data_IF_442741935803
#
_entry.id   IF_442741935803
#
_cell.length_a   1.000
_cell.length_b   1.000
_cell.length_c   1.000
_cell.angle_alpha   90.00
_cell.angle_beta   90.00
_cell.angle_gamma   90.00
#
_symmetry.space_group_name_H-M   'P 1'
#
loop_
_entity.id
_entity.type
_entity.pdbx_description
1 polymer ?
#
# COMPACT_ATOMS: atom_id res chain seq x y z
N UNK A 1 12.97 1.66 -30.48
CA UNK A 1 13.13 3.09 -30.63
C UNK A 1 13.62 2.95 -28.78
N UNK A 2 15.07 2.51 -29.20
CA UNK A 2 15.06 2.77 -27.34
C UNK A 2 16.70 4.08 -27.39
N UNK A 3 17.01 4.45 -25.99
CA UNK A 3 17.86 5.78 -25.59
C UNK A 3 18.64 5.45 -26.65
N UNK A 4 19.69 4.55 -27.11
CA UNK A 4 20.33 4.17 -27.89
C UNK A 4 20.47 4.57 -29.54
N UNK A 5 18.91 4.27 -30.10
CA UNK A 5 19.03 4.80 -31.29
C UNK A 5 18.38 5.86 -31.80
N UNK A 6 17.81 6.85 -30.10
CA UNK A 6 17.90 8.42 -30.30
C UNK A 6 18.78 9.06 -30.30
N UNK A 7 20.03 8.26 -29.30
CA UNK A 7 21.24 9.21 -29.44
C UNK A 7 22.49 8.87 -30.48
N UNK A 8 21.68 7.71 -30.86
CA UNK A 8 22.39 7.98 -32.83
C UNK A 8 21.75 8.80 -33.79
N UNK A 9 20.63 9.00 -33.33
CA UNK A 9 20.25 9.99 -34.56
C UNK A 9 20.12 11.45 -33.98
N UNK A 10 21.19 11.51 -32.91
CA UNK A 10 21.59 13.01 -32.43
C UNK A 10 23.39 13.03 -32.70
N UNK A 11 24.38 12.43 -33.07
CA UNK A 11 25.06 12.03 -32.27
C UNK A 11 26.17 12.70 -34.40
N UNK A 12 24.89 12.97 -35.40
CA UNK A 12 25.77 13.78 -36.45
C UNK A 12 25.35 15.50 -36.30
N UNK A 13 24.04 15.32 -35.63
CA UNK A 13 23.90 16.97 -35.23
C UNK A 13 24.66 17.44 -33.97
N UNK A 14 25.38 16.58 -33.35
CA UNK A 14 26.55 17.15 -32.20
C UNK A 14 28.02 16.73 -32.70
N UNK A 15 28.03 16.73 -33.61
CA UNK A 15 29.54 16.23 -34.27
C UNK A 15 30.02 17.59 -35.24
N UNK A 16 28.96 18.13 -35.97
CA UNK A 16 28.87 19.25 -37.07
C UNK A 16 28.48 20.30 -36.52
N UNK A 17 29.08 20.89 -35.20
CA UNK A 17 28.82 22.47 -34.30
C UNK A 17 28.36 23.39 -35.13
N UNK A 18 28.56 23.44 -36.47
CA UNK A 18 28.20 25.12 -37.25
C UNK A 18 27.70 24.49 -38.63
N UNK A 19 27.75 22.92 -39.36
CA UNK A 19 27.32 22.46 -40.84
C UNK A 19 26.29 21.56 -40.42
N UNK A 20 24.78 21.42 -39.51
CA UNK A 20 24.12 20.47 -39.48
C UNK A 20 22.93 20.97 -40.83
N UNK A 21 22.51 19.55 -41.29
CA UNK A 21 21.73 20.05 -42.68
C UNK A 21 20.55 20.01 -41.79
N UNK A 22 19.84 20.55 -42.97
CA UNK A 22 18.25 20.71 -42.38
C UNK A 22 17.52 19.32 -42.03
N UNK A 23 17.97 18.43 -42.37
CA UNK A 23 17.21 17.16 -42.37
C UNK A 23 17.84 16.81 -40.91
N UNK A 24 18.77 17.50 -40.82
CA UNK A 24 19.60 16.88 -39.28
C UNK A 24 18.90 17.38 -38.50
N UNK A 25 18.75 18.65 -38.49
CA UNK A 25 17.44 19.51 -37.57
C UNK A 25 16.39 18.74 -37.34
N UNK A 26 15.54 18.87 -38.44
CA UNK A 26 14.15 18.10 -38.54
C UNK A 26 13.98 16.60 -38.13
N UNK A 27 15.23 15.86 -38.19
CA UNK A 27 15.28 14.80 -36.84
C UNK A 27 15.59 14.75 -35.93
N UNK A 28 16.51 16.01 -35.11
CA UNK A 28 16.54 16.68 -33.62
C UNK A 28 15.10 16.78 -33.36
N UNK A 29 14.46 18.09 -33.94
CA UNK A 29 13.10 18.51 -33.59
C UNK A 29 12.06 16.68 -33.62
N UNK A 30 12.52 16.07 -34.72
CA UNK A 30 11.27 14.79 -34.16
C UNK A 30 11.51 14.23 -32.84
N UNK A 31 12.45 13.70 -32.93
CA UNK A 31 13.30 13.34 -31.33
C UNK A 31 12.70 14.13 -30.61
N UNK A 32 13.28 15.69 -30.40
CA UNK A 32 12.93 16.46 -29.24
C UNK A 32 11.12 16.07 -28.70
N UNK A 33 10.54 16.47 -29.62
CA UNK A 33 9.05 16.07 -29.80
C UNK A 33 8.51 14.86 -29.12
N UNK A 34 9.07 13.87 -29.63
CA UNK A 34 8.68 12.39 -29.07
C UNK A 34 8.93 12.29 -27.60
N UNK A 35 10.29 13.20 -27.24
CA UNK A 35 10.78 12.60 -25.66
C UNK A 35 9.99 13.81 -24.64
N UNK A 36 9.75 14.88 -25.30
CA UNK A 36 8.62 15.51 -24.85
C UNK A 36 7.67 15.26 -24.42
N UNK A 37 6.76 14.35 -25.41
CA UNK A 37 5.61 13.52 -25.04
C UNK A 37 5.58 12.65 -24.07
N UNK A 38 6.75 11.42 -24.50
CA UNK A 38 7.13 10.69 -23.47
C UNK A 38 7.24 10.98 -21.68
N UNK A 39 7.99 12.18 -21.47
CA UNK A 39 8.01 12.92 -20.30
C UNK A 39 5.98 13.60 -19.82
N UNK A 40 5.75 14.30 -20.94
CA UNK A 40 4.28 14.48 -20.32
C UNK A 40 3.70 13.09 -19.70
N UNK A 41 3.78 12.28 -20.82
CA UNK A 41 3.02 10.95 -20.58
C UNK A 41 3.19 10.35 -18.98
N UNK A 42 4.87 10.52 -18.54
CA UNK A 42 4.84 9.74 -17.50
C UNK A 42 4.77 10.65 -16.10
N UNK A 43 4.70 11.96 -16.41
CA UNK A 43 4.34 13.07 -15.30
C UNK A 43 2.69 12.69 -15.30
N UNK A 44 1.93 12.78 -15.86
CA UNK A 44 0.81 12.20 -15.90
C UNK A 44 0.23 10.99 -15.38
N UNK A 45 1.04 9.90 -15.48
CA UNK A 45 0.60 8.49 -14.59
C UNK A 45 1.55 9.22 -13.21
N UNK A 46 2.50 9.68 -13.10
CA UNK A 46 3.21 9.89 -11.83
C UNK A 46 1.40 10.56 -11.06
N UNK A 47 0.97 11.67 -11.45
CA UNK A 47 0.09 11.92 -10.66
C UNK A 47 -0.78 11.62 -10.73
N UNK A 48 -1.31 10.73 -11.52
CA UNK A 48 -2.73 9.69 -11.27
C UNK A 48 -2.38 8.50 -10.04
N UNK A 49 -0.86 8.48 -10.06
CA UNK A 49 -0.24 7.18 -8.89
C UNK A 49 -0.37 8.09 -7.50
N UNK A 50 -0.53 9.23 -7.39
CA UNK A 50 0.01 10.17 -6.22
C UNK A 50 -1.68 10.69 -5.78
N UNK A 51 -2.79 10.65 -7.13
CA UNK A 51 -4.09 10.77 -6.40
C UNK A 51 -4.76 9.42 -5.51
N UNK A 52 -4.03 8.49 -6.43
CA UNK A 52 -4.61 7.02 -5.68
C UNK A 52 -3.80 7.25 -4.33
N UNK A 53 -2.41 7.59 -4.76
CA UNK A 53 -1.53 7.22 -3.10
C UNK A 53 -2.53 7.93 -2.00
N UNK A 54 -3.05 9.18 -2.47
CA UNK A 54 -3.96 9.99 -1.63
C UNK A 54 -5.18 9.50 -1.04
N UNK A 55 -5.76 8.67 -2.05
CA UNK A 55 -7.09 8.47 -1.70
C UNK A 55 -7.05 7.12 -0.48
N UNK A 56 -6.21 6.09 -0.76
CA UNK A 56 -5.35 5.49 -0.12
C UNK A 56 -5.60 5.58 0.97
N UNK A 57 -4.29 6.46 1.36
CA UNK A 57 -3.97 6.79 3.06
C UNK A 57 -5.55 7.42 3.34
N UNK A 58 -6.29 7.96 2.81
CA UNK A 58 -7.69 8.33 3.11
C UNK A 58 -8.30 7.34 3.80
N UNK A 59 -8.80 6.06 3.15
CA UNK A 59 -9.07 4.94 3.47
C UNK A 59 -8.60 4.14 4.68
N UNK A 60 -7.32 4.28 4.49
CA UNK A 60 -6.43 3.71 5.54
C UNK A 60 -6.72 4.49 7.01
N UNK A 61 -6.94 5.65 6.96
CA UNK A 61 -6.97 6.73 8.41
C UNK A 61 -8.49 6.47 8.53
N UNK A 62 -9.04 6.53 7.69
CA UNK A 62 -11.02 5.37 8.42
C UNK A 62 -10.57 4.40 9.02
N UNK A 63 -10.33 3.29 8.51
CA UNK A 63 -10.06 2.15 8.83
C UNK A 63 -9.36 2.02 9.88
N UNK A 64 -8.31 3.08 10.08
CA UNK A 64 -7.60 3.20 11.67
C UNK A 64 -8.84 3.65 12.69
N UNK A 65 -10.01 4.88 12.25
CA UNK A 65 -10.51 5.23 13.33
C UNK A 65 -11.84 4.36 13.31
N UNK A 66 -11.99 3.42 12.51
CA UNK A 66 -13.02 2.39 12.57
C UNK A 66 -12.85 1.68 13.60
N UNK A 67 -11.26 0.80 13.55
CA UNK A 67 -10.50 -0.19 14.62
C UNK A 67 -10.64 0.78 15.71
N UNK A 68 -9.98 2.03 16.10
CA UNK A 68 -10.33 2.24 17.23
C UNK A 68 -11.41 2.86 17.92
N UNK A 69 -12.58 2.86 17.42
CA UNK A 69 -13.74 2.71 17.86
C UNK A 69 -14.45 1.60 18.41
N UNK A 70 -14.32 0.81 17.07
CA UNK A 70 -14.38 -0.61 17.32
C UNK A 70 -13.87 -1.33 18.78
N UNK A 71 -12.44 -1.01 19.23
CA UNK A 71 -11.81 -1.27 20.00
C UNK A 71 -12.70 -1.30 21.28
N UNK A 72 -13.42 0.04 21.43
CA UNK A 72 -13.67 1.10 22.92
C UNK A 72 -14.98 0.21 23.13
N UNK A 73 -15.73 -0.45 21.81
CA UNK A 73 -16.72 -0.99 21.66
C UNK A 73 -16.71 -2.07 22.77
N UNK A 74 -15.93 -2.75 22.18
CA UNK A 74 -15.86 -4.05 22.56
C UNK A 74 -15.44 -3.94 24.26
N UNK A 75 -14.54 -2.91 25.01
CA UNK A 75 -13.52 -2.64 25.96
C UNK A 75 -15.17 -2.22 26.82
N UNK A 76 -16.06 -1.76 26.38
CA UNK A 76 -16.92 -1.53 27.01
C UNK A 76 -18.10 -2.28 27.11
N UNK A 77 -18.29 -3.35 26.18
CA UNK A 77 -19.02 -4.34 26.17
C UNK A 77 -18.44 -5.27 27.38
N UNK A 78 -17.09 -5.74 27.33
CA UNK A 78 -16.55 -6.61 28.41
C UNK A 78 -16.19 -6.37 29.72
N UNK A 79 -16.38 -5.01 29.61
CA UNK A 79 -16.97 -4.22 31.48
C UNK A 79 -18.86 -4.36 31.53
N UNK A 80 -19.64 -4.06 30.90
CA UNK A 80 -20.41 -4.45 31.47
C UNK A 80 -21.18 -5.88 31.71
N UNK A 81 -20.38 -6.65 30.43
CA UNK A 81 -20.31 -8.32 30.76
C UNK A 81 -20.36 -8.94 31.63
N UNK A 82 -19.03 -8.48 32.06
CA UNK A 82 -18.02 -8.64 33.70
C UNK A 82 -18.61 -8.35 34.65
N UNK A 83 -19.55 -6.98 34.65
CA UNK A 83 -20.30 -6.82 35.86
C UNK A 83 -21.71 -7.49 35.52
N UNK A 84 -22.25 -7.62 35.02
CA UNK A 84 -23.83 -8.76 34.83
C UNK A 84 -23.70 -9.94 35.62
N UNK A 85 -22.25 -10.20 35.10
CA UNK A 85 -21.66 -12.18 35.23
C UNK A 85 -20.88 -11.97 36.79
N UNK A 86 -20.66 -11.39 37.28
CA UNK A 86 -19.68 -11.07 38.57
C UNK A 86 -18.41 -11.29 38.28
N UNK A 87 -17.80 -11.18 36.74
CA UNK A 87 -16.22 -11.57 36.73
C UNK A 87 -15.50 -10.38 36.81
N UNK A 88 -13.89 -10.28 36.40
CA UNK A 88 -13.72 -9.23 36.29
C UNK A 88 -13.51 -8.59 34.95
N UNK A 89 -13.13 -7.97 34.37
CA UNK A 89 -13.54 -7.13 33.14
C UNK A 89 -12.16 -7.70 32.46
N UNK A 90 -11.05 -8.12 33.07
CA UNK A 90 -9.00 -8.28 32.65
C UNK A 90 -9.70 -10.12 31.95
N UNK A 91 -10.51 -10.61 32.38
CA UNK A 91 -10.40 -11.90 32.33
C UNK A 91 -11.72 -12.30 31.17
N UNK A 92 -12.74 -11.29 31.21
CA UNK A 92 -13.79 -10.95 29.74
C UNK A 92 -13.13 -10.40 28.65
N UNK A 93 -12.16 -9.89 28.74
CA UNK A 93 -11.70 -9.08 27.92
C UNK A 93 -10.60 -10.13 27.22
N UNK A 94 -10.23 -10.77 28.10
CA UNK A 94 -9.10 -11.79 27.76
C UNK A 94 -9.74 -12.62 26.86
N UNK A 95 -11.26 -13.34 27.15
CA UNK A 95 -11.64 -14.10 26.48
C UNK A 95 -12.11 -13.47 24.96
N UNK A 96 -12.72 -12.52 24.94
CA UNK A 96 -13.03 -12.21 23.65
C UNK A 96 -11.72 -11.48 22.98
N UNK A 97 -10.88 -11.44 23.30
CA UNK A 97 -9.51 -10.95 22.31
C UNK A 97 -9.07 -12.34 21.70
N UNK A 98 -9.17 -13.28 22.39
CA UNK A 98 -8.90 -15.03 22.44
C UNK A 98 -10.02 -15.65 20.92
N UNK A 99 -11.09 -15.01 21.28
CA UNK A 99 -11.95 -15.12 20.05
C UNK A 99 -11.73 -14.78 18.97
N UNK A 100 -11.26 -13.41 19.46
CA UNK A 100 -11.35 -12.64 18.24
C UNK A 100 -9.66 -12.92 17.33
N UNK A 101 -9.01 -13.38 17.89
CA UNK A 101 -7.13 -14.29 17.66
C UNK A 101 -8.06 -15.32 16.92
N UNK A 102 -8.88 -16.27 16.62
CA UNK A 102 -9.20 -17.66 16.56
C UNK A 102 -10.21 -17.27 15.04
N UNK A 103 -10.89 -16.16 15.06
CA UNK A 103 -12.11 -15.56 14.28
C UNK A 103 -10.69 -14.87 12.88
N UNK A 104 -9.74 -13.98 13.39
CA UNK A 104 -9.02 -13.03 12.26
C UNK A 104 -7.57 -14.50 12.25
N UNK A 105 -7.61 -15.82 12.69
CA UNK A 105 -6.81 -16.37 11.89
C UNK A 105 -7.45 -17.43 10.68
N UNK A 106 -9.00 -17.68 11.15
CA UNK A 106 -9.86 -18.01 10.17
C UNK A 106 -9.80 -17.91 8.38
N UNK A 107 -9.73 -15.88 8.92
CA UNK A 107 -9.94 -15.30 7.92
C UNK A 107 -9.05 -15.05 6.95
N UNK A 108 -7.53 -15.34 7.66
CA UNK A 108 -6.47 -15.19 7.00
C UNK A 108 -5.86 -16.12 6.42
N UNK A 109 -6.90 -17.60 7.19
CA UNK A 109 -6.40 -18.53 6.20
C UNK A 109 -7.15 -18.50 4.74
N UNK A 110 -8.42 -18.40 4.74
CA UNK A 110 -9.14 -17.87 3.43
C UNK A 110 -8.78 -17.06 2.78
N UNK A 111 -8.65 -16.07 3.41
CA UNK A 111 -8.07 -14.97 2.43
C UNK A 111 -6.50 -15.70 1.36
N UNK A 112 -5.86 -16.11 2.21
CA UNK A 112 -4.50 -16.74 1.60
C UNK A 112 -4.98 -18.12 0.43
N UNK A 113 -5.89 -18.51 1.24
CA UNK A 113 -6.25 -19.74 0.05
C UNK A 113 -7.10 -19.24 -1.35
N UNK A 114 -7.33 -17.24 -1.24
CA UNK A 114 -8.26 -17.14 -1.98
C UNK A 114 -6.95 -16.11 -2.69
N UNK A 115 -5.81 -15.92 -2.55
CA UNK A 115 -4.91 -15.08 -3.05
C UNK A 115 -4.19 -13.53 -2.42
N UNK A 116 -5.54 -13.59 -1.76
CA UNK A 116 -5.21 -11.57 -1.26
C UNK A 116 -4.17 -11.24 -0.41
N UNK A 117 -3.78 -12.43 0.06
CA UNK A 117 -2.57 -11.69 0.91
C UNK A 117 -1.31 -12.69 -0.47
N UNK A 118 -0.15 -11.95 -0.13
CA UNK A 118 1.24 -12.20 -1.03
C UNK A 118 2.08 -13.03 0.13
N UNK A 119 1.85 -12.93 1.78
CA UNK A 119 2.66 -13.69 2.46
C UNK A 119 1.43 -14.10 3.21
N UNK A 120 2.10 -14.68 4.23
CA UNK A 120 1.28 -14.73 5.55
C UNK A 120 1.43 -14.02 6.90
N UNK A 121 0.37 -12.59 7.22
CA UNK A 121 0.69 -11.71 8.23
C UNK A 121 0.64 -12.13 9.80
N UNK A 122 0.45 -13.33 9.94
CA UNK A 122 0.87 -13.79 11.32
C UNK A 122 2.27 -14.29 11.38
N UNK A 123 3.13 -14.51 9.96
CA UNK A 123 4.56 -14.94 10.39
C UNK A 123 5.39 -13.75 9.99
N UNK A 124 4.95 -12.36 9.87
CA UNK A 124 5.50 -11.16 9.43
C UNK A 124 6.24 -10.60 11.19
N UNK A 125 7.41 -10.02 10.90
CA UNK A 125 7.49 -9.60 11.95
C UNK A 125 7.32 -7.90 12.70
N UNK A 126 7.39 -7.50 11.04
CA UNK A 126 6.60 -5.84 11.70
C UNK A 126 5.17 -5.81 11.35
N UNK A 127 4.91 -6.92 11.22
CA UNK A 127 2.90 -6.87 11.54
C UNK A 127 2.61 -7.28 12.74
N UNK A 128 3.66 -8.04 13.32
CA UNK A 128 3.13 -9.11 14.76
C UNK A 128 4.00 -7.71 15.65
N UNK A 129 5.04 -6.48 15.32
CA UNK A 129 5.45 -5.75 16.52
C UNK A 129 4.64 -4.52 16.61
N UNK A 130 3.34 -4.49 15.62
CA UNK A 130 2.57 -3.72 15.83
C UNK A 130 1.75 -3.40 16.71
N UNK A 131 1.61 -1.74 17.59
CA UNK A 131 0.63 -1.61 18.73
C UNK A 131 -1.13 -2.34 18.77
N UNK A 132 -1.06 -1.79 17.36
CA UNK A 132 -2.61 -2.36 16.95
C UNK A 132 -3.05 -3.79 16.92
N UNK A 133 -1.60 -4.77 17.38
CA UNK A 133 -1.92 -6.41 17.44
C UNK A 133 -1.71 -6.63 18.89
N UNK A 134 -1.94 -5.62 19.49
CA UNK A 134 -1.91 -6.29 21.19
C UNK A 134 -3.28 -6.82 21.51
N UNK A 135 -4.09 -7.03 21.07
CA UNK A 135 -5.26 -8.01 21.13
C UNK A 135 -5.06 -9.37 20.98
N UNK A 136 -3.86 -9.89 19.65
CA UNK A 136 -4.28 -10.83 19.01
C UNK A 136 -2.97 -11.72 19.56
N UNK A 137 -3.26 -13.22 20.28
CA UNK A 137 -2.81 -14.03 20.63
C UNK A 137 -2.24 -15.30 19.71
N UNK A 138 -1.13 -15.47 19.33
CA UNK A 138 -0.82 -16.51 18.27
C UNK A 138 -0.72 -17.89 18.96
N UNK A 139 -0.76 -17.96 20.44
CA UNK A 139 -1.03 -19.28 21.45
C UNK A 139 -1.96 -19.33 22.07
N UNK A 140 -3.69 -19.40 21.42
CA UNK A 140 -4.66 -19.49 21.71
C UNK A 140 -5.05 -20.94 21.97
N UNK A 141 -5.92 -21.57 22.77
CA UNK A 141 -5.89 -22.83 23.07
C UNK A 141 -6.72 -23.73 22.07
#
# INVERSE_FOLDING_TARGET
>A
MGALEDLAMLRPTLQHGAEASEADLWAAAGLAKRQTRALKARDSRIEEANVRLGTLHQEYNDLAAVSAASRKVIDNLAEQLAAALGLSAEIVRKQAYEEMSILYDAEVDDSLAKGHFRSDPRKDPDVLARPSRDWYSPDHP
#
